data_IF_227225386367
#
_entry.id   IF_227225386367
#
_cell.length_a   1.000
_cell.length_b   1.000
_cell.length_c   1.000
_cell.angle_alpha   90.00
_cell.angle_beta   90.00
_cell.angle_gamma   90.00
#
_symmetry.space_group_name_H-M   'P 1'
#
loop_
_entity.id
_entity.type
_entity.pdbx_description
1 polymer ?
#
# COMPACT_ATOMS: atom_id res chain seq x y z
N UNK A 1 23.75 -19.98 -1.68
CA UNK A 1 23.15 -20.12 -0.11
C UNK A 1 21.77 -20.44 -0.35
N UNK A 2 22.00 -21.68 0.26
CA UNK A 2 20.66 -22.66 0.39
C UNK A 2 19.51 -22.56 0.35
N UNK A 3 18.58 -21.45 0.14
CA UNK A 3 17.40 -21.19 0.28
C UNK A 3 16.59 -20.74 -0.54
N UNK A 4 17.21 -20.65 -1.82
CA UNK A 4 16.19 -19.77 -2.88
C UNK A 4 15.21 -20.51 -3.19
N UNK A 5 14.99 -21.63 -3.47
CA UNK A 5 13.86 -22.40 -3.38
C UNK A 5 12.73 -21.63 -2.85
N UNK A 6 13.04 -22.29 -1.76
CA UNK A 6 11.63 -21.57 -0.52
C UNK A 6 11.21 -20.39 -0.40
N UNK A 7 12.89 -19.82 -0.59
CA UNK A 7 12.04 -18.08 -0.77
C UNK A 7 11.47 -17.94 -1.84
N UNK A 8 11.49 -18.30 -2.96
CA UNK A 8 10.47 -18.72 -4.20
C UNK A 8 8.98 -18.74 -3.90
N UNK A 9 8.94 -20.41 -3.60
CA UNK A 9 7.88 -21.19 -3.05
C UNK A 9 6.72 -20.46 -2.25
N UNK A 10 7.31 -19.66 -0.75
CA UNK A 10 6.75 -18.95 0.21
C UNK A 10 6.12 -17.73 -0.46
N UNK A 11 6.94 -16.82 -1.42
CA UNK A 11 6.62 -15.96 -2.30
C UNK A 11 5.51 -15.74 -2.94
N UNK A 12 5.54 -17.05 -3.83
CA UNK A 12 4.80 -17.97 -4.29
C UNK A 12 2.96 -17.38 -3.42
N UNK A 13 3.54 -18.42 -2.39
CA UNK A 13 2.10 -19.32 -1.81
C UNK A 13 1.71 -17.62 -0.90
N UNK A 14 2.50 -16.44 -0.81
CA UNK A 14 1.82 -15.61 0.50
C UNK A 14 1.40 -14.31 -0.65
N UNK A 15 1.31 -14.38 -2.29
CA UNK A 15 1.42 -13.27 -3.05
C UNK A 15 2.29 -12.09 -2.51
N UNK A 16 3.60 -12.40 -2.29
CA UNK A 16 4.04 -11.25 -2.11
C UNK A 16 5.27 -11.32 -2.35
N UNK A 17 6.18 -10.34 -3.01
CA UNK A 17 7.51 -10.13 -3.34
C UNK A 17 8.57 -11.26 -2.27
N UNK A 18 9.98 -11.38 -3.05
CA UNK A 18 10.76 -11.32 -2.08
C UNK A 18 11.25 -11.20 -0.86
N UNK A 19 11.81 -9.84 -1.49
CA UNK A 19 11.95 -8.91 -0.24
C UNK A 19 11.26 -9.19 0.54
N UNK A 20 9.74 -9.23 0.76
CA UNK A 20 8.65 -9.51 1.46
C UNK A 20 8.67 -10.60 2.64
N UNK A 21 9.56 -11.61 2.41
CA UNK A 21 9.21 -13.11 3.25
C UNK A 21 10.45 -12.50 3.82
N UNK A 22 10.43 -13.42 5.25
CA UNK A 22 11.41 -13.19 6.10
C UNK A 22 12.05 -14.71 6.29
N UNK A 23 12.47 -15.30 6.63
CA UNK A 23 12.77 -16.67 7.28
C UNK A 23 13.54 -16.49 8.65
N UNK A 24 13.39 -17.23 9.87
CA UNK A 24 13.91 -17.05 10.54
C UNK A 24 15.60 -18.04 10.30
N UNK A 25 16.44 -17.06 11.03
CA UNK A 25 17.95 -17.85 10.69
C UNK A 25 17.87 -19.25 11.70
N UNK A 26 17.71 -19.16 12.77
CA UNK A 26 17.75 -20.15 14.02
C UNK A 26 17.67 -21.62 13.44
N UNK A 27 16.41 -21.78 12.72
CA UNK A 27 15.84 -22.97 11.93
C UNK A 27 15.75 -23.03 10.56
N UNK A 28 16.84 -23.01 10.11
CA UNK A 28 17.17 -23.05 8.44
C UNK A 28 17.30 -24.29 8.23
N UNK A 29 18.03 -25.16 9.29
CA UNK A 29 17.54 -27.02 8.91
C UNK A 29 16.12 -27.31 8.42
N UNK A 30 15.01 -26.75 9.36
CA UNK A 30 13.50 -27.17 8.80
C UNK A 30 13.10 -26.75 7.91
N UNK A 31 13.74 -25.65 7.76
CA UNK A 31 13.25 -24.46 6.28
C UNK A 31 13.71 -25.43 4.81
N UNK A 32 14.93 -25.85 5.38
CA UNK A 32 15.55 -26.71 3.86
C UNK A 32 15.07 -27.81 3.88
N UNK A 33 14.55 -28.51 4.52
CA UNK A 33 14.26 -29.66 4.23
C UNK A 33 12.63 -29.48 3.54
N UNK A 34 11.91 -28.34 3.54
CA UNK A 34 10.57 -28.28 3.28
C UNK A 34 10.79 -27.83 1.61
N UNK A 35 10.23 -29.15 1.23
CA UNK A 35 10.34 -28.71 -0.48
C UNK A 35 8.55 -28.50 -1.10
N UNK A 36 7.49 -28.57 -1.08
CA UNK A 36 6.55 -28.49 -1.22
C UNK A 36 5.77 -27.62 -0.81
N UNK A 37 4.90 -26.66 -1.39
CA UNK A 37 4.44 -25.93 -1.46
C UNK A 37 2.99 -25.79 0.39
N UNK A 38 2.42 -26.88 0.07
CA UNK A 38 2.01 -27.26 1.31
C UNK A 38 2.63 -27.17 2.52
N UNK A 39 3.91 -27.99 3.07
CA UNK A 39 5.11 -27.87 3.49
C UNK A 39 5.19 -25.76 4.32
N UNK A 40 5.26 -25.42 3.11
CA UNK A 40 5.64 -23.63 3.54
C UNK A 40 4.17 -23.69 3.76
N UNK A 41 3.35 -23.74 3.73
CA UNK A 41 2.09 -23.12 4.50
C UNK A 41 1.87 -23.74 5.64
N UNK A 42 2.41 -24.91 6.18
CA UNK A 42 2.17 -25.60 7.58
C UNK A 42 3.42 -24.29 8.46
N UNK A 43 5.07 -24.42 7.84
CA UNK A 43 5.63 -23.19 8.46
C UNK A 43 5.41 -22.03 8.36
N UNK A 44 4.44 -21.42 7.19
CA UNK A 44 4.01 -20.04 7.64
C UNK A 44 3.00 -19.59 8.68
N UNK A 45 1.88 -21.27 9.19
CA UNK A 45 1.05 -21.09 10.21
C UNK A 45 1.65 -21.33 11.66
N UNK A 46 3.15 -21.68 11.30
CA UNK A 46 3.50 -22.42 12.63
C UNK A 46 4.49 -20.79 13.21
N UNK A 47 4.43 -19.78 12.05
CA UNK A 47 5.03 -18.66 12.25
C UNK A 47 6.96 -18.49 12.14
N UNK A 48 7.38 -19.58 11.29
CA UNK A 48 9.03 -19.80 10.84
C UNK A 48 9.02 -18.71 9.87
N UNK A 49 8.15 -18.69 8.89
CA UNK A 49 7.98 -17.94 7.64
C UNK A 49 7.29 -16.53 7.78
N UNK A 50 7.53 -15.71 7.68
CA UNK A 50 6.56 -14.39 8.11
C UNK A 50 6.64 -13.37 6.98
N UNK A 51 5.50 -12.96 7.10
CA UNK A 51 5.69 -11.25 5.34
C UNK A 51 5.87 -10.56 6.51
N UNK A 52 7.27 -9.78 6.48
CA UNK A 52 7.05 -8.34 6.74
C UNK A 52 6.10 -7.87 5.74
N UNK A 53 5.65 -6.58 6.94
CA UNK A 53 4.93 -5.22 6.53
C UNK A 53 5.30 -4.66 5.25
N UNK A 54 4.33 -3.88 5.09
CA UNK A 54 4.96 -2.70 4.10
C UNK A 54 5.82 -1.55 4.63
N UNK A 55 6.16 -1.03 3.89
CA UNK A 55 7.17 0.17 4.64
C UNK A 55 5.88 1.29 4.13
N UNK A 56 5.62 2.04 5.52
CA UNK A 56 4.38 2.90 5.42
C UNK A 56 5.03 4.08 4.49
N UNK A 57 4.56 4.68 3.54
CA UNK A 57 4.73 6.29 3.11
C UNK A 57 3.07 6.88 3.24
N UNK A 58 3.68 7.70 4.41
CA UNK A 58 2.84 8.94 5.10
C UNK A 58 1.90 9.89 4.13
N UNK A 59 0.51 9.43 4.30
CA UNK A 59 -0.43 10.56 3.61
C UNK A 59 -0.81 11.79 4.30
N UNK A 60 0.11 11.71 5.31
CA UNK A 60 -0.40 12.65 6.54
C UNK A 60 -0.22 14.30 5.74
N UNK A 61 1.20 14.71 5.14
CA UNK A 61 1.17 15.69 4.99
C UNK A 61 0.57 16.22 3.60
N UNK A 62 0.07 15.22 2.88
CA UNK A 62 -0.89 15.13 1.38
C UNK A 62 -2.17 15.70 1.58
N UNK A 63 -3.04 15.33 2.87
CA UNK A 63 -3.92 15.01 3.40
C UNK A 63 -4.55 16.25 4.06
N UNK A 64 -3.29 17.10 4.83
CA UNK A 64 -3.10 18.15 4.94
C UNK A 64 -3.23 19.37 4.53
N UNK A 65 -2.55 19.09 3.30
CA UNK A 65 -2.82 20.22 2.12
C UNK A 65 -3.86 20.33 1.58
N UNK A 66 -4.37 18.99 0.96
CA UNK A 66 -5.84 18.93 0.55
C UNK A 66 -7.01 19.38 1.30
N UNK A 67 -6.45 19.52 2.57
CA UNK A 67 -7.96 20.23 2.83
C UNK A 67 -7.49 21.38 3.31
N UNK A 68 -5.84 22.06 3.34
CA UNK A 68 -5.55 23.86 3.10
C UNK A 68 -6.38 24.19 1.64
N UNK A 69 -6.13 23.43 0.81
CA UNK A 69 -6.41 23.53 -0.50
C UNK A 69 -8.10 23.82 -0.96
N UNK A 70 -9.05 22.65 -0.27
CA UNK A 70 -10.47 22.92 -0.02
C UNK A 70 -10.89 23.86 0.54
N UNK A 71 -9.97 24.39 1.52
CA UNK A 71 -10.01 25.76 2.62
C UNK A 71 -10.11 27.24 1.65
N UNK A 72 -9.72 26.94 -0.05
CA UNK A 72 -9.03 28.03 -0.34
C UNK A 72 -7.49 28.54 -0.85
N UNK A 73 -7.02 28.39 0.53
CA UNK A 73 -5.71 28.31 0.96
C UNK A 73 -4.58 27.44 -0.75
N UNK A 74 -3.19 28.35 -0.66
CA UNK A 74 -2.54 27.35 -2.13
C UNK A 74 -3.00 27.73 -3.51
N UNK A 75 -4.35 28.86 -3.82
CA UNK A 75 -4.92 28.85 -4.52
C UNK A 75 -4.71 30.20 -5.89
N UNK A 76 -3.63 31.30 -5.03
CA UNK A 76 -3.21 32.14 -5.66
C UNK A 76 -2.70 32.01 -7.05
N UNK A 77 -2.34 33.12 -7.59
CA UNK A 77 -2.25 32.93 -9.21
C UNK A 77 -0.43 32.74 -9.36
N UNK A 78 0.23 33.16 -8.33
CA UNK A 78 1.60 32.17 -8.25
C UNK A 78 1.62 30.54 -8.47
N UNK A 79 0.53 30.36 -7.56
CA UNK A 79 0.49 28.55 -7.17
C UNK A 79 -0.78 27.93 -8.57
N UNK A 80 -1.38 28.41 -9.15
CA UNK A 80 -2.55 28.34 -10.03
C UNK A 80 -1.50 28.26 -11.19
N UNK A 81 -1.76 26.95 -11.91
CA UNK A 81 -1.67 26.55 -13.28
C UNK A 81 -2.92 25.84 -13.74
N UNK A 82 -4.05 27.09 -13.56
CA UNK A 82 -5.60 27.03 -14.49
C UNK A 82 -5.08 27.74 -15.73
N UNK A 83 -4.87 27.24 -16.84
CA UNK A 83 -5.46 28.25 -17.90
C UNK A 83 -6.40 29.14 -17.93
N UNK A 84 -6.58 30.43 -18.06
CA UNK A 84 -7.91 31.07 -18.07
C UNK A 84 -8.77 31.19 -18.91
N UNK A 85 -8.91 29.96 -19.70
CA UNK A 85 -9.77 29.97 -20.94
C UNK A 85 -10.11 28.37 -20.92
N UNK A 86 -10.99 28.23 -19.67
CA UNK A 86 -11.27 26.43 -19.55
C UNK A 86 -11.44 26.09 -18.15
N UNK A 87 -13.23 26.51 -17.84
CA UNK A 87 -14.33 25.82 -17.15
C UNK A 87 -14.28 25.07 -16.22
N UNK A 88 -14.74 26.41 -14.69
CA UNK A 88 -14.45 25.85 -13.31
C UNK A 88 -16.04 24.66 -13.38
N UNK A 89 -16.30 23.43 -13.37
CA UNK A 89 -17.81 22.86 -12.64
C UNK A 89 -18.04 23.60 -11.48
N UNK A 90 -18.98 24.29 -11.56
CA UNK A 90 -19.40 24.84 -10.64
C UNK A 90 -19.96 23.65 -9.63
N UNK A 91 -20.12 23.88 -8.39
CA UNK A 91 -20.75 23.22 -7.29
C UNK A 91 -22.44 23.42 -6.98
N UNK A 92 -22.73 22.42 -7.77
CA UNK A 92 -24.33 22.87 -7.94
C UNK A 92 -25.08 22.92 -6.05
N UNK A 93 -25.68 24.13 -6.11
CA UNK A 93 -26.16 24.16 -4.93
C UNK A 93 -26.99 23.22 -3.93
N UNK A 94 -27.18 22.58 -3.27
CA UNK A 94 -28.66 21.85 -2.85
C UNK A 94 -29.90 22.78 -3.10
N UNK A 95 -30.64 22.57 -4.05
CA UNK A 95 -32.38 23.63 -4.20
C UNK A 95 -33.17 23.61 -2.95
N UNK A 96 -33.26 24.58 -2.79
CA UNK A 96 -34.04 25.23 -2.24
C UNK A 96 -35.27 24.82 -2.76
N UNK A 97 -35.95 23.68 -2.31
CA UNK A 97 -37.69 23.48 -2.54
C UNK A 97 -38.62 24.47 -1.99
N UNK A 98 -38.90 25.54 -2.25
CA UNK A 98 -39.52 26.28 -2.35
C UNK A 98 -40.81 26.20 -3.35
N UNK A 99 -41.86 25.85 -2.79
CA UNK A 99 -43.28 25.78 -3.59
C UNK A 99 -44.45 25.69 -2.94
N UNK A 100 -44.80 26.39 -2.54
CA UNK A 100 -46.43 26.78 -1.39
C UNK A 100 -47.50 26.80 -3.19
#
# INVERSE_FOLDING_TARGET
SMLRLQKRLASSVLRCGKKKVWLDPNETNEIANANSRQQIRKLIKDGLIIRKPVTVHSRARCRKNTLARRKGRHMGIGECCIPLEGGDPTPTAPGESSLS
#
